data_IF_345524228851
#
_entry.id   IF_345524228851
#
_cell.length_a   1.000
_cell.length_b   1.000
_cell.length_c   1.000
_cell.angle_alpha   90.00
_cell.angle_beta   90.00
_cell.angle_gamma   90.00
#
_symmetry.space_group_name_H-M   'P 1'
#
loop_
_entity.id
_entity.type
_entity.pdbx_description
1 polymer ?
#
# COMPACT_ATOMS: atom_id res chain seq x y z
N UNK A 1 -10.11 -8.59 -12.54
CA UNK A 1 -9.44 -8.05 -10.84
C UNK A 1 -7.98 -7.96 -11.61
N UNK A 2 -7.56 -7.07 -11.30
CA UNK A 2 -6.21 -6.30 -11.46
C UNK A 2 -5.08 -6.15 -10.78
N UNK A 3 -3.79 -6.70 -10.05
CA UNK A 3 -2.92 -6.38 -8.98
C UNK A 3 -1.88 -5.98 -9.20
N UNK A 4 -1.67 -4.17 -9.06
CA UNK A 4 -0.11 -3.91 -8.93
C UNK A 4 0.67 -4.34 -7.75
N UNK A 5 1.53 -5.43 -8.48
CA UNK A 5 3.07 -5.79 -7.12
C UNK A 5 3.82 -4.69 -7.72
N UNK A 6 4.65 -4.22 -6.82
CA UNK A 6 6.07 -3.31 -6.91
C UNK A 6 6.57 -2.84 -5.41
N UNK A 7 7.32 -1.71 -5.82
CA UNK A 7 8.21 -0.80 -4.98
C UNK A 7 7.24 0.50 -4.82
N UNK A 8 7.04 0.85 -4.11
CA UNK A 8 6.47 2.36 -3.72
C UNK A 8 7.69 3.23 -3.86
N UNK A 9 6.96 4.45 -4.65
CA UNK A 9 8.18 5.77 -5.15
C UNK A 9 7.14 6.61 -4.61
N UNK A 10 6.03 6.95 -4.51
CA UNK A 10 5.41 8.20 -3.63
C UNK A 10 4.11 7.40 -2.58
N UNK A 11 4.50 7.84 -1.48
CA UNK A 11 3.21 7.51 -0.67
C UNK A 11 2.86 9.08 0.48
N UNK A 12 1.65 8.78 0.85
CA UNK A 12 1.45 9.60 1.86
C UNK A 12 -0.32 9.11 2.70
N UNK A 13 -0.38 9.35 3.71
CA UNK A 13 -1.75 8.77 4.57
C UNK A 13 -2.40 9.63 5.06
N UNK A 14 -3.89 10.62 4.57
CA UNK A 14 -4.16 11.62 5.61
C UNK A 14 -5.28 10.57 5.95
N UNK A 15 -5.94 11.32 6.93
CA UNK A 15 -7.26 11.13 7.81
C UNK A 15 -8.50 10.24 7.62
N UNK A 16 -8.27 10.35 5.81
CA UNK A 16 -9.54 9.71 4.82
C UNK A 16 -9.09 9.44 3.77
N UNK A 17 -7.88 9.22 3.64
CA UNK A 17 -7.14 8.88 1.91
C UNK A 17 -5.76 8.48 2.45
N UNK A 18 -5.59 7.61 1.63
CA UNK A 18 -4.29 6.95 1.11
C UNK A 18 -4.04 7.22 -0.47
N UNK A 19 -2.50 8.22 -0.72
CA UNK A 19 -2.08 8.05 -1.79
C UNK A 19 -0.81 7.20 -1.92
N UNK A 20 -0.79 6.75 -3.58
CA UNK A 20 0.11 5.91 -3.50
C UNK A 20 0.93 6.29 -5.55
N UNK A 21 2.34 6.19 -5.43
CA UNK A 21 2.44 5.69 -7.00
C UNK A 21 3.82 4.17 -6.38
N UNK A 22 3.39 3.44 -7.47
CA UNK A 22 3.96 2.10 -7.78
C UNK A 22 4.41 1.45 -8.78
N UNK A 23 5.72 1.76 -8.56
CA UNK A 23 6.69 0.64 -9.61
C UNK A 23 6.14 -0.38 -9.66
N UNK A 24 6.19 -1.37 -10.56
CA UNK A 24 5.57 -2.62 -10.85
C UNK A 24 6.17 -3.36 -10.68
N UNK A 25 6.41 -4.46 -11.14
CA UNK A 25 6.96 -5.54 -11.50
C UNK A 25 6.72 -5.64 -13.02
N UNK A 26 5.72 -5.55 -13.34
CA UNK A 26 5.64 -5.70 -14.80
C UNK A 26 6.08 -4.59 -15.14
N UNK A 27 7.18 -3.51 -14.80
CA UNK A 27 7.61 -2.18 -15.36
C UNK A 27 6.78 -1.35 -16.04
N UNK A 28 5.69 -0.86 -15.48
CA UNK A 28 5.13 0.25 -15.44
C UNK A 28 4.56 0.97 -14.13
N UNK A 29 4.43 2.36 -13.87
CA UNK A 29 4.08 3.30 -12.98
C UNK A 29 2.67 3.41 -12.57
N UNK A 30 2.45 3.05 -11.95
CA UNK A 30 0.88 3.18 -11.35
C UNK A 30 0.45 3.96 -10.56
N UNK A 31 -0.49 5.06 -10.40
CA UNK A 31 -0.69 6.04 -9.19
C UNK A 31 -2.35 5.97 -9.07
N UNK A 32 -2.28 5.95 -7.66
CA UNK A 32 -3.58 5.72 -7.17
C UNK A 32 -4.05 6.50 -6.01
N UNK A 33 -5.29 7.56 -5.62
CA UNK A 33 -5.64 7.70 -4.37
C UNK A 33 -7.07 7.06 -3.79
N UNK A 34 -7.15 6.76 -2.87
CA UNK A 34 -8.24 5.71 -2.40
C UNK A 34 -8.53 5.57 -0.83
N UNK A 35 -10.16 5.56 -0.60
CA UNK A 35 -10.36 6.03 0.88
C UNK A 35 -9.60 5.12 1.65
N UNK A 36 -9.08 5.87 2.32
CA UNK A 36 -8.48 4.93 3.98
C UNK A 36 -9.71 4.49 4.89
N UNK A 37 -9.26 3.24 4.84
CA UNK A 37 -10.12 2.04 5.94
C UNK A 37 -9.47 1.12 6.31
N UNK A 38 -9.16 0.58 7.17
CA UNK A 38 -8.48 -0.07 7.85
C UNK A 38 -8.34 -1.47 7.57
N UNK A 39 -9.66 -2.02 7.19
CA UNK A 39 -10.16 -3.06 7.05
C UNK A 39 -9.99 -3.80 5.58
N UNK A 40 -9.41 -2.72 4.54
CA UNK A 40 -8.88 -2.85 3.71
C UNK A 40 -7.55 -3.24 3.37
N UNK A 41 -6.49 -3.09 4.44
CA UNK A 41 -4.93 -3.18 4.68
C UNK A 41 -4.45 -4.26 5.22
N UNK A 42 -3.77 -4.92 4.64
CA UNK A 42 -2.65 -6.69 5.04
C UNK A 42 -1.63 -6.05 5.44
N UNK A 43 -0.80 -6.66 5.96
CA UNK A 43 0.69 -6.60 6.63
C UNK A 43 1.16 -8.31 5.97
N UNK A 44 1.61 -8.35 5.03
CA UNK A 44 2.62 -9.83 5.02
C UNK A 44 1.41 -10.72 4.57
N UNK A 45 0.23 -10.20 3.71
CA UNK A 45 -0.98 -11.56 3.79
C UNK A 45 -2.07 -11.38 4.82
N UNK A 46 -1.44 -11.44 6.17
CA UNK A 46 -2.45 -11.25 7.42
C UNK A 46 -3.19 -9.78 7.83
N UNK A 47 -4.34 -9.67 8.74
CA UNK A 47 -4.88 -8.21 9.06
C UNK A 47 -4.00 -7.42 9.24
N UNK A 48 -4.17 -6.05 8.96
CA UNK A 48 -3.67 -5.01 9.30
C UNK A 48 -4.20 -4.29 10.78
N UNK A 49 -3.23 -4.13 11.97
CA UNK A 49 -3.74 -3.21 13.00
C UNK A 49 -3.11 -1.79 12.64
N UNK A 50 -3.48 -0.89 13.73
CA UNK A 50 -2.64 0.37 13.83
C UNK A 50 -1.58 0.06 14.29
N UNK A 51 -1.32 -0.92 15.40
CA UNK A 51 0.64 -1.27 15.40
C UNK A 51 1.42 -1.69 14.45
N UNK A 52 0.61 -1.79 13.27
CA UNK A 52 1.75 -2.00 12.00
C UNK A 52 2.15 -1.18 11.59
N UNK A 53 1.50 -0.19 11.57
CA UNK A 53 1.76 1.19 10.77
C UNK A 53 3.59 1.27 11.35
N UNK A 54 3.68 1.03 12.60
CA UNK A 54 5.40 0.89 12.97
C UNK A 54 5.80 0.49 11.96
N UNK A 55 5.62 -0.47 11.20
CA UNK A 55 6.54 -1.65 10.76
C UNK A 55 6.38 -0.84 9.58
N UNK A 56 5.04 -0.44 8.77
CA UNK A 56 5.59 -0.09 7.21
C UNK A 56 5.98 1.71 7.14
N UNK A 57 5.86 2.56 8.12
CA UNK A 57 6.00 3.59 8.16
C UNK A 57 7.25 3.90 9.48
N UNK A 58 8.18 5.19 9.08
CA UNK A 58 9.31 5.89 9.98
C UNK A 58 8.44 6.69 10.99
N UNK A 59 7.64 7.74 10.26
CA UNK A 59 7.12 8.34 10.55
C UNK A 59 5.54 8.90 10.27
N UNK A 60 4.32 9.20 10.66
CA UNK A 60 3.42 9.45 10.08
C UNK A 60 3.37 9.49 8.77
N UNK A 61 2.74 8.81 7.55
CA UNK A 61 2.20 9.72 6.23
C UNK A 61 3.87 9.65 5.48
N UNK A 62 4.87 8.63 6.42
CA UNK A 62 6.31 8.50 5.22
C UNK A 62 6.85 7.04 5.72
N UNK A 63 6.94 6.54 4.76
CA UNK A 63 7.31 4.77 4.30
C UNK A 63 8.87 4.48 4.51
N UNK A 64 9.06 3.49 4.92
CA UNK A 64 10.27 3.07 5.29
C UNK A 64 11.08 2.74 4.09
N UNK A 65 12.23 3.08 3.80
CA UNK A 65 12.93 2.61 2.92
C UNK A 65 12.26 1.29 2.01
N UNK A 66 12.18 1.51 0.36
CA UNK A 66 12.32 -0.02 0.03
C UNK A 66 11.06 -1.45 -0.09
N UNK A 67 9.79 -0.28 0.79
CA UNK A 67 8.33 -0.65 1.12
C UNK A 67 7.54 -1.29 -0.09
N UNK A 68 7.55 -2.34 -0.60
CA UNK A 68 7.11 -2.69 -1.13
C UNK A 68 5.21 -3.20 -1.62
N UNK A 69 4.10 -3.06 -2.06
CA UNK A 69 2.93 -3.70 -1.83
C UNK A 69 2.42 -4.41 -3.02
N UNK A 70 1.18 -5.11 -2.37
CA UNK A 70 0.16 -5.39 -3.80
C UNK A 70 -1.12 -4.74 -3.45
N UNK A 71 -1.18 -3.95 -4.55
CA UNK A 71 -3.10 -3.23 -4.71
C UNK A 71 -3.83 -3.95 -5.38
N UNK A 72 -4.56 -4.65 -5.20
CA UNK A 72 -5.68 -4.94 -5.68
C UNK A 72 -6.80 -4.08 -6.08
N UNK A 73 -7.13 -4.29 -7.80
CA UNK A 73 -8.49 -3.15 -7.81
C UNK A 73 -9.17 -3.78 -8.09
N UNK A 74 -10.72 -3.27 -8.10
CA UNK A 74 -11.90 -3.48 -8.84
C UNK A 74 -11.77 -3.12 -9.94
N UNK A 75 -11.94 -3.45 -11.47
CA UNK A 75 -12.33 -2.99 -12.75
C UNK A 75 -12.37 -1.42 -12.80
N UNK A 76 -13.73 -1.04 -11.79
CA UNK A 76 -14.70 -0.41 -12.82
C UNK A 76 -15.03 1.03 -11.55
N UNK A 77 -13.71 1.16 -10.46
CA UNK A 77 -14.55 2.22 -9.47
C UNK A 77 -13.06 2.82 -9.14
N UNK A 78 -11.90 3.00 -9.57
CA UNK A 78 -10.44 3.72 -9.09
C UNK A 78 -10.28 3.60 -8.25
N UNK A 79 -10.34 2.35 -7.56
CA UNK A 79 -10.50 2.45 -5.95
C UNK A 79 -9.42 1.04 -5.67
N UNK A 80 -8.48 1.03 -4.69
CA UNK A 80 -7.98 -0.24 -3.67
C UNK A 80 -9.13 -1.07 -3.59
N UNK A 81 -9.33 -2.36 -3.82
CA UNK A 81 -10.19 -3.36 -2.58
C UNK A 81 -9.71 -3.60 -1.65
N UNK A 82 -7.58 -4.07 -1.81
CA UNK A 82 -7.16 -4.85 -0.71
C UNK A 82 -5.79 -4.01 -1.57
N UNK A 83 -5.38 -3.61 -0.17
CA UNK A 83 -3.25 -3.44 0.04
C UNK A 83 -2.51 -4.18 1.12
N UNK A 84 -2.15 -4.93 0.57
CA UNK A 84 -0.80 -5.91 0.98
C UNK A 84 0.25 -5.05 1.24
N UNK A 85 0.81 -4.58 2.55
CA UNK A 85 2.28 -4.48 2.67
C UNK A 85 3.33 -5.45 2.55
N UNK A 86 3.90 -5.43 1.90
CA UNK A 86 4.91 -6.59 1.72
C UNK A 86 6.70 -6.42 2.61
N UNK A 87 6.05 -6.16 3.87
CA UNK A 87 7.39 -5.75 4.64
C UNK A 87 8.63 -7.11 4.61
N UNK A 88 9.29 -7.44 5.15
CA UNK A 88 10.60 -8.19 4.95
C UNK A 88 10.89 -8.20 6.27
N UNK A 89 10.62 -9.43 7.49
CA UNK A 89 11.05 -9.18 8.57
C UNK A 89 12.61 -9.31 8.59
N UNK A 90 13.58 -9.41 7.38
CA UNK A 90 15.25 -9.04 8.22
C UNK A 90 15.28 -7.72 8.26
N UNK A 91 15.46 -7.95 10.17
CA UNK A 91 16.43 -6.74 10.93
C UNK A 91 17.40 -7.53 11.89
#
# INVERSE_FOLDING_TARGET
MTSWTGTLVFYWRGASQLGFTIDTDDGTQESLITPYSLDKLLINGEHFTDEDWSRVESEVGLLKPMTRARIWLCDNDGNATLIDWQISTFL
#
